data_IF_126514881253
#
_entry.id   IF_126514881253
#
_cell.length_a   1.000
_cell.length_b   1.000
_cell.length_c   1.000
_cell.angle_alpha   90.00
_cell.angle_beta   90.00
_cell.angle_gamma   90.00
#
_symmetry.space_group_name_H-M   'P 1'
#
loop_
_entity.id
_entity.type
_entity.pdbx_description
1 polymer ?
#
# COMPACT_ATOMS: atom_id res chain seq x y z
N UNK A 1 -14.52 35.74 9.50
CA UNK A 1 -14.47 35.12 8.30
C UNK A 1 -13.50 33.75 8.89
N UNK A 2 -14.12 32.75 8.42
CA UNK A 2 -13.86 31.33 9.06
C UNK A 2 -13.21 30.54 7.45
N UNK A 3 -11.54 30.50 7.75
CA UNK A 3 -11.23 30.12 7.23
C UNK A 3 -11.22 28.51 7.02
N UNK A 4 -11.77 27.59 6.82
CA UNK A 4 -11.44 26.76 6.17
C UNK A 4 -10.22 25.71 5.76
N UNK A 5 -9.75 25.51 6.86
CA UNK A 5 -8.53 24.57 6.52
C UNK A 5 -9.48 23.36 6.49
N UNK A 6 -8.79 23.02 5.10
CA UNK A 6 -9.19 21.58 4.14
C UNK A 6 -8.15 20.54 4.89
N UNK A 7 -8.61 19.92 5.66
CA UNK A 7 -7.60 18.68 6.27
C UNK A 7 -8.12 17.80 5.04
N UNK A 8 -6.91 17.81 4.37
CA UNK A 8 -7.11 16.70 3.91
C UNK A 8 -6.65 15.24 4.30
N UNK A 9 -7.55 14.42 4.61
CA UNK A 9 -8.38 12.78 4.84
C UNK A 9 -7.96 12.45 4.26
N UNK A 10 -6.88 11.57 4.30
CA UNK A 10 -6.93 10.62 3.13
C UNK A 10 -5.55 9.62 3.44
N UNK A 11 -5.10 8.35 3.58
CA UNK A 11 -4.18 7.73 3.16
C UNK A 11 -4.62 6.93 2.16
N UNK A 12 -3.56 6.58 0.85
CA UNK A 12 -3.53 6.30 -0.18
C UNK A 12 -2.76 5.22 -0.75
N UNK A 13 -2.74 4.14 -1.29
CA UNK A 13 -1.38 3.29 -1.54
C UNK A 13 -1.11 4.03 -3.05
N UNK A 14 0.52 4.18 -3.71
CA UNK A 14 0.94 4.45 -5.02
C UNK A 14 1.79 3.02 -5.00
N UNK A 15 1.71 2.60 -6.28
CA UNK A 15 2.82 1.60 -7.04
C UNK A 15 3.74 2.03 -7.99
N UNK A 16 4.68 2.66 -8.11
CA UNK A 16 5.43 2.86 -9.54
C UNK A 16 6.77 1.83 -9.79
N UNK A 17 6.60 1.84 -10.92
CA UNK A 17 7.45 0.96 -11.97
C UNK A 17 8.21 2.03 -12.38
N UNK A 18 9.78 1.64 -12.04
CA UNK A 18 11.00 2.76 -12.63
C UNK A 18 11.82 2.01 -12.83
N UNK A 19 11.73 2.52 -14.38
CA UNK A 19 12.75 1.51 -15.58
C UNK A 19 12.73 1.96 -17.16
N UNK A 20 13.67 1.42 -17.79
CA UNK A 20 13.69 1.96 -19.07
C UNK A 20 12.69 0.94 -19.94
N UNK A 21 12.63 0.20 -19.31
CA UNK A 21 12.15 -1.65 -19.96
C UNK A 21 12.84 -2.30 -21.04
N UNK A 22 14.31 -1.68 -20.88
CA UNK A 22 15.11 -2.93 -21.44
C UNK A 22 15.94 -3.93 -20.83
N UNK A 23 16.21 -5.22 -22.05
CA UNK A 23 16.32 -6.86 -21.24
C UNK A 23 18.07 -6.12 -20.71
N UNK A 24 17.99 -6.51 -19.43
CA UNK A 24 18.87 -6.60 -18.17
C UNK A 24 19.35 -4.62 -17.74
N UNK A 25 18.33 -3.98 -18.16
CA UNK A 25 18.36 -2.77 -17.02
C UNK A 25 17.66 -2.90 -15.55
N UNK A 26 17.91 -2.06 -14.47
CA UNK A 26 17.59 -1.72 -13.69
C UNK A 26 15.98 -1.39 -13.91
N UNK A 27 14.92 -2.90 -12.87
CA UNK A 27 13.98 -1.87 -12.43
C UNK A 27 13.84 -2.06 -11.19
N UNK A 28 13.25 -0.82 -10.74
CA UNK A 28 12.67 0.11 -9.42
C UNK A 28 11.21 -0.42 -9.35
N UNK A 29 10.65 -1.29 -8.24
CA UNK A 29 9.44 -1.34 -7.63
C UNK A 29 9.32 -0.47 -6.82
N UNK A 30 8.38 0.47 -6.60
CA UNK A 30 8.49 1.09 -5.14
C UNK A 30 6.98 1.28 -4.77
N UNK A 31 6.45 0.74 -3.78
CA UNK A 31 5.07 0.81 -3.42
C UNK A 31 5.49 1.95 -1.85
N UNK A 32 4.17 2.85 -2.35
CA UNK A 32 4.04 4.22 -1.22
C UNK A 32 3.00 4.20 -0.66
N UNK A 33 3.13 4.84 0.07
CA UNK A 33 1.70 5.07 1.13
C UNK A 33 1.85 6.64 1.47
N UNK A 34 0.80 7.29 0.95
CA UNK A 34 0.66 8.42 1.20
C UNK A 34 0.11 8.27 2.07
N UNK A 35 0.20 9.52 2.85
CA UNK A 35 -0.55 10.62 4.61
C UNK A 35 -0.67 11.87 3.81
N UNK A 36 -1.89 12.03 3.39
CA UNK A 36 -2.31 13.19 3.00
C UNK A 36 -1.97 14.58 4.34
N UNK A 37 -2.67 14.30 5.59
CA UNK A 37 -2.66 15.00 6.39
C UNK A 37 -1.11 15.61 6.94
N UNK A 38 -0.05 15.03 7.01
CA UNK A 38 1.22 15.68 6.93
C UNK A 38 2.27 15.46 5.98
N UNK A 39 1.71 15.54 4.81
CA UNK A 39 2.72 15.34 3.31
C UNK A 39 3.78 14.19 3.19
N UNK A 40 3.45 13.42 4.73
CA UNK A 40 4.59 12.35 4.51
C UNK A 40 4.16 11.09 3.30
N UNK A 41 5.40 10.34 3.35
CA UNK A 41 5.30 9.08 2.37
C UNK A 41 6.17 8.22 3.21
N UNK A 42 5.41 6.78 3.27
CA UNK A 42 6.13 5.68 3.71
C UNK A 42 6.11 4.72 2.53
N UNK A 43 6.57 3.40 3.11
CA UNK A 43 6.71 2.21 1.70
C UNK A 43 8.04 1.58 1.82
N UNK A 44 8.18 0.79 0.45
CA UNK A 44 8.91 0.09 0.65
C UNK A 44 9.42 0.18 -0.90
N UNK A 45 11.17 -0.03 -1.45
CA UNK A 45 11.45 -0.24 -2.31
C UNK A 45 12.28 -1.57 -3.02
N UNK A 46 12.40 -2.02 -4.05
CA UNK A 46 12.85 -3.02 -4.68
C UNK A 46 13.29 -2.92 -5.81
N UNK A 47 14.74 -3.06 -5.79
CA UNK A 47 15.66 -2.97 -7.79
C UNK A 47 16.22 -4.09 -7.98
N UNK A 48 15.35 -4.84 -8.81
CA UNK A 48 16.08 -5.99 -9.73
C UNK A 48 16.97 -5.58 -10.93
N UNK A 49 17.99 -6.31 -11.00
CA UNK A 49 18.71 -6.51 -12.25
C UNK A 49 19.22 -7.62 -12.78
N UNK A 50 18.29 -8.15 -14.35
CA UNK A 50 18.62 -9.57 -14.06
C UNK A 50 20.25 -9.49 -14.94
N UNK A 51 20.97 -9.42 -14.13
CA UNK A 51 22.35 -9.51 -14.49
C UNK A 51 22.78 -10.49 -14.00
N UNK A 52 24.53 -11.32 -14.30
CA UNK A 52 25.46 -12.31 -13.44
C UNK A 52 25.97 -11.88 -12.55
N UNK A 53 26.27 -11.80 -11.40
CA UNK A 53 25.11 -12.40 -10.34
C UNK A 53 23.92 -11.42 -11.05
N UNK A 54 22.69 -11.71 -10.49
CA UNK A 54 21.89 -10.60 -10.44
C UNK A 54 21.43 -10.00 -9.30
N UNK A 55 21.09 -8.84 -9.08
CA UNK A 55 20.93 -7.29 -8.45
C UNK A 55 19.51 -7.85 -7.90
N UNK A 56 19.25 -7.51 -6.65
CA UNK A 56 18.14 -7.81 -5.67
C UNK A 56 18.36 -6.69 -4.60
N UNK A 57 17.82 -5.79 -4.29
CA UNK A 57 18.52 -4.64 -3.34
C UNK A 57 16.21 -4.33 -2.96
N UNK A 58 16.59 -4.86 -1.52
CA UNK A 58 15.49 -4.21 -0.82
C UNK A 58 15.94 -3.36 -0.05
N UNK A 59 14.71 -2.34 0.72
CA UNK A 59 14.55 -0.91 1.14
C UNK A 59 13.52 -0.57 1.74
N UNK A 60 13.55 -0.30 2.91
CA UNK A 60 11.92 0.61 3.44
C UNK A 60 12.24 1.77 3.21
N UNK A 61 11.49 2.62 2.75
CA UNK A 61 11.70 4.04 2.60
C UNK A 61 10.61 4.69 3.41
N UNK A 62 11.03 6.12 3.67
CA UNK A 62 9.91 7.36 3.76
C UNK A 62 11.00 8.60 3.12
N UNK A 63 10.01 9.33 3.65
CA UNK A 63 9.87 11.10 3.10
C UNK A 63 8.74 11.80 2.92
N UNK A 64 8.99 12.72 2.01
CA UNK A 64 7.85 13.58 2.45
C UNK A 64 7.81 13.66 0.67
N UNK A 65 6.07 14.57 0.37
CA UNK A 65 5.96 15.09 -1.14
C UNK A 65 5.63 16.67 -1.10
N UNK A 66 5.58 16.96 -2.39
CA UNK A 66 5.83 18.40 -2.08
C UNK A 66 5.18 19.22 -3.83
N UNK A 67 4.03 20.03 -3.64
CA UNK A 67 3.55 20.62 -4.69
C UNK A 67 4.51 21.76 -5.06
N UNK A 68 4.85 21.37 -6.51
CA UNK A 68 5.28 22.54 -7.49
C UNK A 68 4.74 23.71 -7.98
N UNK A 69 3.96 24.27 -7.72
CA UNK A 69 3.49 25.46 -9.10
C UNK A 69 4.01 26.06 -9.56
N UNK A 70 4.38 25.99 -11.03
CA UNK A 70 5.11 27.08 -12.16
C UNK A 70 4.32 28.20 -12.10
N UNK A 71 4.30 29.26 -11.99
CA UNK A 71 3.60 30.46 -12.88
C UNK A 71 3.17 30.01 -14.38
N UNK A 72 2.00 30.70 -14.36
CA UNK A 72 1.23 30.42 -15.96
C UNK A 72 2.08 30.78 -16.96
N UNK A 73 2.04 29.78 -18.17
CA UNK A 73 1.21 28.29 -18.32
C UNK A 73 1.78 27.13 -17.45
N UNK A 74 2.15 27.23 -16.34
CA UNK A 74 2.92 26.74 -15.49
C UNK A 74 1.66 25.22 -14.94
N UNK A 75 2.42 24.10 -15.50
CA UNK A 75 2.36 22.53 -15.44
C UNK A 75 2.43 22.49 -13.76
N UNK A 76 1.50 21.71 -12.73
CA UNK A 76 1.88 21.70 -11.66
C UNK A 76 2.49 20.51 -11.60
N UNK A 77 3.48 20.12 -10.68
CA UNK A 77 4.02 18.84 -10.09
C UNK A 77 4.30 18.37 -9.22
N UNK A 78 4.46 17.48 -9.00
CA UNK A 78 4.60 16.89 -7.72
C UNK A 78 6.00 16.34 -7.56
N UNK A 79 6.74 16.75 -6.29
CA UNK A 79 8.16 16.40 -5.90
C UNK A 79 7.86 15.26 -5.13
N UNK A 80 8.27 13.79 -5.41
CA UNK A 80 8.20 12.97 -3.87
C UNK A 80 9.55 12.86 -3.83
N UNK A 81 10.09 13.45 -2.46
CA UNK A 81 11.49 12.97 -1.69
C UNK A 81 11.51 12.00 -0.49
N UNK A 82 12.09 10.43 -0.74
CA UNK A 82 12.35 9.26 -0.40
C UNK A 82 13.55 8.73 -0.33
N UNK A 83 14.05 8.56 1.14
CA UNK A 83 15.52 7.96 1.72
C UNK A 83 14.47 6.76 2.12
N UNK A 84 15.73 5.79 1.97
CA UNK A 84 15.68 4.45 2.61
C UNK A 84 17.24 3.44 3.18
N UNK A 85 16.48 2.99 3.65
CA UNK A 85 17.22 1.67 4.82
C UNK A 85 16.74 0.54 4.82
N UNK A 86 17.69 -0.58 5.71
CA UNK A 86 17.02 -1.72 5.91
C UNK A 86 16.31 -1.29 7.61
N UNK A 87 15.02 -1.81 7.56
CA UNK A 87 14.63 -1.53 8.86
C UNK A 87 13.94 -0.39 8.75
N UNK A 88 14.20 0.78 8.21
CA UNK A 88 12.78 1.91 8.33
C UNK A 88 13.36 3.25 9.31
N UNK A 89 12.97 4.05 9.50
CA UNK A 89 13.24 5.30 10.40
C UNK A 89 13.88 5.14 11.84
N UNK A 90 13.58 3.89 12.29
CA UNK A 90 14.40 3.74 13.59
C UNK A 90 15.16 2.78 13.64
N UNK A 91 15.76 2.43 12.43
CA UNK A 91 16.86 1.35 12.45
C UNK A 91 18.06 2.22 12.66
N UNK A 92 19.12 1.54 12.63
CA UNK A 92 20.83 1.98 12.58
C UNK A 92 20.83 1.40 11.24
N UNK A 93 20.46 0.96 10.79
CA UNK A 93 21.06 0.94 9.19
C UNK A 93 21.55 1.96 8.36
N UNK A 94 22.56 1.63 7.26
CA UNK A 94 23.12 2.82 6.48
C UNK A 94 22.00 3.05 5.61
N UNK A 95 21.53 4.80 5.37
CA UNK A 95 21.09 5.21 4.02
C UNK A 95 21.40 4.44 2.78
N UNK A 96 21.00 3.30 2.00
CA UNK A 96 21.40 2.73 0.66
C UNK A 96 20.34 3.28 -0.18
N UNK A 97 19.19 3.92 -0.06
CA UNK A 97 18.47 4.41 -1.35
C UNK A 97 18.47 5.68 -0.75
N UNK A 98 18.53 6.61 -2.09
CA UNK A 98 17.61 7.40 -2.18
C UNK A 98 16.63 8.11 -3.39
N UNK A 99 15.96 8.83 -3.51
CA UNK A 99 15.13 8.88 -4.70
C UNK A 99 14.58 10.39 -4.75
N UNK A 100 13.89 10.49 -5.58
CA UNK A 100 13.55 11.84 -6.35
C UNK A 100 12.88 11.83 -7.37
N UNK A 101 11.22 11.69 -7.32
CA UNK A 101 10.47 11.26 -8.20
C UNK A 101 9.70 12.50 -8.19
N UNK A 102 9.12 13.24 -10.16
CA UNK A 102 9.01 13.99 -10.25
C UNK A 102 7.61 13.38 -11.09
N UNK A 103 6.38 13.90 -10.90
CA UNK A 103 4.82 13.47 -11.15
C UNK A 103 4.04 14.81 -11.66
N UNK A 104 3.57 13.72 -12.70
CA UNK A 104 2.22 15.08 -12.94
C UNK A 104 1.01 15.24 -11.87
N UNK A 105 0.94 16.30 -11.61
CA UNK A 105 -0.84 16.45 -11.08
C UNK A 105 -1.60 15.10 -10.76
N UNK A 106 -1.89 14.43 -11.59
CA UNK A 106 -2.58 13.44 -11.65
C UNK A 106 -1.70 12.21 -11.10
N UNK A 107 -0.47 12.03 -10.63
CA UNK A 107 0.15 11.30 -10.20
C UNK A 107 0.55 9.80 -10.75
N UNK A 108 -0.02 9.84 -12.14
CA UNK A 108 -0.03 8.42 -12.64
C UNK A 108 1.89 8.36 -13.26
N UNK A 109 2.16 9.52 -13.83
CA UNK A 109 3.52 9.38 -15.15
C UNK A 109 4.37 10.38 -14.47
N UNK A 110 5.96 10.10 -14.53
CA UNK A 110 7.22 11.05 -13.53
C UNK A 110 8.61 10.60 -14.15
N UNK A 111 9.27 11.39 -13.99
CA UNK A 111 10.66 10.99 -13.84
C UNK A 111 11.25 10.82 -12.66
N UNK A 112 12.24 9.60 -12.27
CA UNK A 112 12.43 9.22 -11.28
C UNK A 112 14.00 9.47 -11.53
N UNK A 113 14.71 9.79 -10.14
CA UNK A 113 16.06 9.79 -10.17
C UNK A 113 16.41 9.19 -8.72
N UNK A 114 16.95 8.10 -8.80
CA UNK A 114 17.20 7.14 -7.43
C UNK A 114 18.66 6.83 -7.61
N UNK A 115 19.35 7.16 -6.73
CA UNK A 115 20.30 6.59 -6.07
C UNK A 115 20.53 5.50 -5.14
N UNK A 116 21.49 4.31 -5.19
CA UNK A 116 21.56 3.04 -4.32
C UNK A 116 22.74 2.57 -4.32
N UNK A 117 23.18 2.15 -3.12
CA UNK A 117 24.43 0.93 -3.32
C UNK A 117 23.69 -0.85 -3.28
N UNK A 118 24.68 -0.85 -4.48
CA UNK A 118 24.48 -2.33 -4.78
C UNK A 118 25.48 -2.87 -4.42
N UNK A 119 26.10 -2.78 -2.69
CA UNK A 119 27.01 -3.55 -1.82
C UNK A 119 28.42 -3.59 -2.25
N UNK A 120 29.00 -2.90 -3.41
CA UNK A 120 30.19 -1.98 -3.71
C UNK A 120 30.41 -0.64 -4.09
N UNK A 121 29.24 -0.15 -4.78
CA UNK A 121 29.39 1.70 -5.16
C UNK A 121 27.52 1.96 -5.15
N UNK A 122 27.76 3.44 -5.31
CA UNK A 122 26.69 3.69 -5.22
C UNK A 122 26.40 4.01 -6.88
N UNK A 123 25.09 3.64 -7.12
CA UNK A 123 24.87 3.91 -8.78
C UNK A 123 23.86 4.68 -8.58
N UNK A 124 23.80 5.91 -9.70
CA UNK A 124 22.78 6.97 -9.75
C UNK A 124 22.38 6.36 -11.14
N UNK A 125 20.78 6.26 -11.09
CA UNK A 125 20.06 6.34 -12.25
C UNK A 125 18.78 6.93 -12.21
N UNK A 126 18.62 7.86 -13.94
CA UNK A 126 17.68 8.28 -14.11
C UNK A 126 16.56 7.77 -15.24
N UNK A 127 15.40 7.34 -14.80
CA UNK A 127 14.07 6.64 -15.52
C UNK A 127 13.18 7.18 -15.41
N UNK A 128 11.84 6.80 -16.57
CA UNK A 128 10.71 6.74 -16.34
C UNK A 128 9.48 6.20 -15.33
N UNK A 129 9.06 6.83 -14.65
CA UNK A 129 8.05 6.31 -13.43
C UNK A 129 7.13 6.03 -14.10
N UNK A 130 5.86 4.75 -14.04
CA UNK A 130 4.48 4.93 -14.41
C UNK A 130 4.13 4.08 -13.17
N UNK A 131 2.77 4.74 -12.53
CA UNK A 131 2.10 3.98 -11.86
C UNK A 131 1.58 2.45 -12.39
N UNK A 132 1.01 1.54 -11.66
CA UNK A 132 0.88 0.36 -11.60
C UNK A 132 -0.56 0.49 -11.24
N UNK A 133 -1.68 0.61 -11.85
CA UNK A 133 -2.64 0.51 -11.65
C UNK A 133 -3.27 -0.92 -11.49
N UNK A 134 -3.24 -2.23 -11.66
CA UNK A 134 -3.37 -2.74 -11.17
C UNK A 134 -1.94 -3.89 -10.59
N UNK A 135 -1.66 -3.90 -9.63
CA UNK A 135 -1.37 -4.40 -8.01
C UNK A 135 -1.65 -5.68 -8.59
N UNK A 136 -0.92 -6.30 -8.86
CA UNK A 136 -1.24 -8.31 -9.27
C UNK A 136 -1.38 -8.31 -7.86
N UNK A 137 -2.05 -8.64 -6.93
CA UNK A 137 -2.60 -9.12 -6.07
C UNK A 137 -1.73 -10.28 -5.39
N UNK A 138 -0.21 -10.13 -4.98
CA UNK A 138 0.89 -11.30 -4.77
C UNK A 138 -0.12 -12.35 -3.43
N UNK A 139 -1.31 -12.79 -3.63
CA UNK A 139 -1.93 -13.65 -3.21
C UNK A 139 -2.09 -14.44 -4.69
N UNK A 140 -0.83 -15.04 -4.53
CA UNK A 140 -0.67 -16.12 -5.44
C UNK A 140 -0.36 -15.95 -6.94
N UNK A 141 0.83 -16.39 -7.29
CA UNK A 141 1.12 -17.20 -8.61
C UNK A 141 1.72 -18.71 -8.21
N UNK A 142 0.11 -19.65 -8.07
CA UNK A 142 1.25 -20.90 -7.71
C UNK A 142 1.44 -21.64 -8.54
N UNK A 143 1.93 -22.21 -9.51
CA UNK A 143 1.86 -23.28 -10.56
C UNK A 143 1.00 -23.80 -10.53
N UNK A 144 0.00 -23.31 -11.54
CA UNK A 144 -1.23 -24.31 -12.04
C UNK A 144 -0.83 -25.30 -12.46
N UNK A 145 -0.57 -26.46 -11.43
CA UNK A 145 -1.08 -28.12 -11.86
C UNK A 145 0.04 -28.68 -11.15
N UNK A 146 -0.33 -30.23 -10.79
CA UNK A 146 -1.90 -30.78 -10.40
C UNK A 146 -2.52 -29.70 -9.86
N UNK A 147 -3.49 -28.88 -9.41
CA UNK A 147 -4.15 -27.38 -8.80
C UNK A 147 -4.57 -27.85 -7.59
N UNK A 148 -4.17 -26.89 -6.20
CA UNK A 148 -5.06 -26.87 -5.13
C UNK A 148 -6.25 -27.40 -5.68
N UNK A 149 -6.78 -28.33 -4.52
CA UNK A 149 -7.92 -28.55 -4.24
C UNK A 149 -8.71 -27.42 -4.07
N UNK A 150 -9.19 -26.55 -4.98
CA UNK A 150 -10.40 -25.62 -4.75
C UNK A 150 -11.34 -26.22 -3.94
N UNK A 151 -11.09 -25.78 -2.51
CA UNK A 151 -12.92 -26.61 -1.69
C UNK A 151 -13.47 -25.31 -2.63
N UNK A 152 -14.47 -26.21 -2.19
CA UNK A 152 -15.81 -25.28 -3.43
C UNK A 152 -16.30 -24.41 -2.50
N UNK A 153 -15.83 -24.18 -0.90
CA UNK A 153 -16.06 -23.22 -0.34
C UNK A 153 -14.76 -22.76 0.26
N UNK A 154 -14.41 -21.48 0.19
CA UNK A 154 -12.80 -20.96 1.10
C UNK A 154 -13.61 -21.47 2.96
N UNK A 155 -12.55 -21.85 3.45
CA UNK A 155 -12.92 -21.61 4.64
C UNK A 155 -13.28 -20.72 5.70
N UNK A 156 -14.98 -20.29 5.82
CA UNK A 156 -15.42 -19.73 6.23
C UNK A 156 -14.77 -19.11 7.63
N UNK A 157 -13.87 -18.25 7.34
CA UNK A 157 -13.20 -17.73 8.76
C UNK A 157 -14.40 -16.86 9.35
N UNK A 158 -14.36 -16.95 10.20
CA UNK A 158 -15.61 -16.07 11.72
C UNK A 158 -14.86 -15.14 11.47
N UNK A 159 -15.58 -13.94 11.60
CA UNK A 159 -15.07 -12.36 11.84
C UNK A 159 -13.89 -12.14 13.08
N UNK A 160 -13.76 -13.51 13.72
CA UNK A 160 -12.74 -13.31 14.87
C UNK A 160 -11.78 -14.08 14.83
N UNK A 161 -11.47 -14.72 14.00
CA UNK A 161 -10.71 -15.95 13.84
C UNK A 161 -9.53 -15.79 13.87
N UNK A 162 -9.45 -14.51 13.37
CA UNK A 162 -7.38 -13.89 13.42
C UNK A 162 -7.26 -13.59 14.88
N UNK A 163 -8.02 -12.35 15.49
CA UNK A 163 -8.01 -11.84 16.37
C UNK A 163 -8.00 -13.08 17.81
N UNK A 164 -8.99 -14.25 17.89
CA UNK A 164 -9.03 -15.30 18.84
C UNK A 164 -7.87 -15.57 18.63
N UNK A 165 -7.18 -16.10 17.77
CA UNK A 165 -5.75 -16.95 17.58
C UNK A 165 -4.70 -15.57 18.40
N UNK A 166 -4.73 -14.78 17.98
CA UNK A 166 -3.88 -13.45 18.43
C UNK A 166 -3.56 -13.37 19.72
N UNK A 167 -5.10 -13.47 20.70
CA UNK A 167 -4.76 -13.30 21.75
C UNK A 167 -4.85 -14.60 22.52
N UNK A 168 -5.12 -15.98 22.03
CA UNK A 168 -4.45 -17.18 22.53
C UNK A 168 -2.95 -17.66 22.36
N UNK A 169 -2.52 -16.67 21.62
CA UNK A 169 -0.97 -16.75 21.16
C UNK A 169 -0.23 -15.58 22.38
N UNK A 170 -0.63 -14.70 22.81
CA UNK A 170 -0.13 -13.30 23.44
C UNK A 170 -0.42 -13.96 25.23
N UNK A 171 -1.28 -15.00 25.26
CA UNK A 171 -1.26 -14.83 26.44
C UNK A 171 -2.30 -14.22 27.45
N UNK A 172 -2.67 -12.76 26.70
CA UNK A 172 -3.38 -11.86 27.65
C UNK A 172 -4.52 -12.19 27.56
N UNK A 173 -5.33 -12.80 28.80
CA UNK A 173 -6.37 -13.04 29.76
C UNK A 173 -6.96 -11.45 29.57
N UNK A 174 -6.63 -10.70 29.79
CA UNK A 174 -7.84 -9.40 29.75
C UNK A 174 -8.17 -9.10 28.16
N UNK A 175 -7.30 -8.91 27.09
CA UNK A 175 -7.51 -9.53 26.19
C UNK A 175 -8.38 -10.10 25.29
N UNK A 176 -8.42 -11.62 25.65
CA UNK A 176 -9.34 -12.66 25.99
C UNK A 176 -11.01 -12.32 26.54
N UNK A 177 -11.23 -11.48 27.32
CA UNK A 177 -12.21 -10.78 28.36
C UNK A 177 -12.67 -9.77 27.31
N UNK A 178 -12.37 -9.38 26.74
CA UNK A 178 -12.74 -8.17 26.07
C UNK A 178 -13.24 -8.48 24.34
N UNK A 179 -12.47 -9.00 23.97
CA UNK A 179 -12.78 -10.15 22.90
C UNK A 179 -14.36 -11.15 22.83
N UNK A 180 -14.30 -11.94 23.83
CA UNK A 180 -15.62 -12.24 24.53
C UNK A 180 -16.71 -11.28 24.55
N UNK A 181 -16.08 -10.53 25.34
CA UNK A 181 -17.55 -9.25 25.33
C UNK A 181 -17.80 -8.63 24.11
N UNK A 182 -17.17 -8.56 23.02
CA UNK A 182 -17.59 -7.79 22.37
C UNK A 182 -18.38 -9.07 20.95
N UNK A 183 -17.56 -10.24 21.41
CA UNK A 183 -18.50 -11.01 20.28
C UNK A 183 -19.55 -11.15 20.84
N UNK A 184 -20.38 -11.46 21.93
CA UNK A 184 -21.46 -11.46 22.88
C UNK A 184 -22.10 -10.49 22.75
N UNK A 185 -21.97 -9.33 22.55
CA UNK A 185 -22.48 -8.11 22.16
C UNK A 185 -23.25 -8.11 20.51
N UNK A 186 -22.20 -8.54 19.83
CA UNK A 186 -22.69 -8.77 18.09
C UNK A 186 -23.24 -10.09 18.10
N UNK A 187 -23.19 -10.81 18.81
CA UNK A 187 -24.48 -11.96 18.86
C UNK A 187 -25.98 -11.60 19.32
N UNK A 188 -25.97 -10.61 20.36
CA UNK A 188 -27.08 -9.84 20.93
C UNK A 188 -27.67 -9.13 20.07
N UNK A 189 -27.26 -8.46 19.17
CA UNK A 189 -27.25 -7.11 18.10
C UNK A 189 -27.84 -8.19 16.86
N UNK A 190 -27.60 -9.64 16.53
CA UNK A 190 -27.99 -10.42 15.28
C UNK A 190 -29.51 -10.00 14.98
N UNK A 191 -30.24 -10.59 15.51
CA UNK A 191 -31.61 -10.31 15.80
C UNK A 191 -32.18 -8.75 15.07
N UNK A 192 -31.41 -7.48 15.58
CA UNK A 192 -31.87 -6.09 15.13
C UNK A 192 -31.24 -6.31 13.64
N UNK A 193 -30.14 -7.04 13.00
CA UNK A 193 -29.51 -6.96 12.00
C UNK A 193 -30.59 -7.24 10.74
N UNK A 194 -30.98 -8.61 11.48
CA UNK A 194 -32.03 -9.40 10.84
C UNK A 194 -33.42 -8.62 10.30
N UNK A 195 -33.62 -8.09 11.84
CA UNK A 195 -35.14 -7.05 11.27
C UNK A 195 -34.85 -6.22 9.89
N UNK A 196 -33.82 -5.20 10.19
CA UNK A 196 -33.22 -4.14 9.48
C UNK A 196 -32.62 -4.61 7.84
N UNK A 197 -32.71 -6.14 8.01
CA UNK A 197 -32.17 -6.78 6.30
C UNK A 197 -33.33 -7.30 5.84
N UNK A 198 -34.95 -7.32 6.42
CA UNK A 198 -35.59 -7.51 5.73
C UNK A 198 -36.31 -6.69 5.30
N UNK A 199 -36.25 -5.16 6.08
CA UNK A 199 -37.27 -4.56 5.92
C UNK A 199 -36.34 -3.21 5.20
N UNK A 200 -34.81 -3.52 4.49
CA UNK A 200 -34.29 -2.56 3.65
C UNK A 200 -34.90 -3.88 1.78
N UNK A 201 -34.62 -5.40 2.56
CA UNK A 201 -35.46 -6.02 1.15
C UNK A 201 -36.54 -5.51 0.68
N UNK A 202 -37.28 -5.05 1.89
CA UNK A 202 -38.98 -4.44 1.09
C UNK A 202 -38.90 -3.62 0.74
N UNK A 203 -38.24 -2.51 0.94
CA UNK A 203 -37.69 -0.86 0.19
C UNK A 203 -37.36 -1.22 -0.85
N UNK A 204 -36.45 -2.43 -1.17
CA UNK A 204 -35.93 -2.25 -2.51
C UNK A 204 -36.96 -2.91 -3.47
N UNK A 205 -37.86 -4.14 -2.97
CA UNK A 205 -38.56 -4.88 -3.86
C UNK A 205 -39.82 -3.70 -4.47
N UNK A 206 -39.77 -2.37 -3.09
CA UNK A 206 -40.91 -1.52 -3.77
C UNK A 206 -40.53 -0.42 -4.31
N UNK A 207 -39.39 -0.45 -4.55
CA UNK A 207 -38.71 0.64 -5.54
C UNK A 207 -38.58 0.06 -6.52
N UNK A 208 -38.18 -1.10 -7.17
CA UNK A 208 -38.06 -1.87 -7.92
C UNK A 208 -39.48 -2.17 -9.00
N UNK A 209 -40.68 -1.81 -8.23
CA UNK A 209 -41.59 -2.00 -9.17
C UNK A 209 -42.45 -0.53 -9.18
N UNK A 210 -41.55 0.42 -9.03
CA UNK A 210 -41.99 1.74 -9.22
C UNK A 210 -41.21 2.20 -10.79
#
# INVERSE_FOLDING_TARGET
MSGSSQQSVGLFPLCYQIGTQQPGAQNLALNLLVFTPEQTVSGTAAITQATNPPLDVHSDVWGEYTYMTVMKPGVSKILITVQGNQGGPSSNSIVNFKLHLVVGDDWKAGVANYEYFNGQRRVKVTAPAHLVESVPSRAYPLPLEPGPVILPYPPIMPLYAAPIQGAIASGDLAQMKNLASLAKQQLDQQPQLQSALEAAKGEISRLERR
#
